data_IF_723731051839
#
_entry.id   IF_723731051839
#
_cell.length_a   1.000
_cell.length_b   1.000
_cell.length_c   1.000
_cell.angle_alpha   90.00
_cell.angle_beta   90.00
_cell.angle_gamma   90.00
#
_symmetry.space_group_name_H-M   'P 1'
#
loop_
_entity.id
_entity.type
_entity.pdbx_description
1 polymer ?
#
# COMPACT_ATOMS: atom_id res chain seq x y z
N UNK A 1 13.15 25.35 -28.69
CA UNK A 1 12.67 23.87 -29.15
C UNK A 1 14.23 23.11 -28.88
N UNK A 2 13.38 22.12 -27.69
CA UNK A 2 14.74 21.07 -27.41
C UNK A 2 13.09 19.87 -27.48
N UNK A 3 13.93 19.33 -28.25
CA UNK A 3 13.02 17.43 -28.25
C UNK A 3 13.04 16.67 -26.54
N UNK A 4 12.68 16.32 -26.34
CA UNK A 4 12.96 15.40 -25.39
C UNK A 4 13.12 13.88 -25.62
N UNK A 5 14.07 13.51 -25.32
CA UNK A 5 14.72 12.34 -25.82
C UNK A 5 13.77 11.61 -25.04
N UNK A 6 13.38 10.28 -25.64
CA UNK A 6 12.86 9.09 -25.64
C UNK A 6 14.12 8.26 -25.07
N UNK A 7 13.88 7.45 -23.67
CA UNK A 7 15.03 7.29 -23.39
C UNK A 7 14.97 6.67 -22.23
N UNK A 8 14.30 4.96 -21.49
CA UNK A 8 15.14 4.34 -20.21
C UNK A 8 13.72 4.46 -19.16
N UNK A 9 12.98 3.67 -18.75
CA UNK A 9 12.19 3.24 -17.09
C UNK A 9 13.34 2.73 -16.21
N UNK A 10 13.58 3.38 -15.29
CA UNK A 10 13.76 2.71 -14.10
C UNK A 10 14.92 2.12 -14.02
N UNK A 11 15.94 3.09 -13.66
CA UNK A 11 17.20 2.80 -13.87
C UNK A 11 17.85 3.59 -12.94
N UNK A 12 17.50 4.20 -12.02
CA UNK A 12 18.12 4.76 -10.34
C UNK A 12 17.25 4.27 -9.45
N UNK A 13 17.74 2.86 -8.86
CA UNK A 13 17.79 2.83 -7.50
C UNK A 13 17.53 1.35 -7.50
N UNK A 14 18.05 0.30 -7.31
CA UNK A 14 18.21 -1.36 -6.80
C UNK A 14 17.42 -2.17 -7.36
N UNK A 15 18.09 -3.59 -7.31
CA UNK A 15 16.70 -4.43 -7.57
C UNK A 15 16.33 -4.72 -6.19
N UNK A 16 14.76 -4.58 -7.10
CA UNK A 16 13.51 -5.50 -5.75
C UNK A 16 12.93 -6.96 -6.02
N UNK A 17 12.48 -7.04 -4.59
CA UNK A 17 12.50 -8.98 -4.58
C UNK A 17 10.80 -8.73 -3.79
N UNK A 18 10.36 -9.81 -3.72
CA UNK A 18 8.99 -10.53 -2.90
C UNK A 18 9.67 -11.31 -2.23
N UNK A 19 8.99 -11.50 -0.82
CA UNK A 19 9.44 -13.36 -0.35
C UNK A 19 8.83 -14.44 -1.04
N UNK A 20 9.19 -15.39 -1.12
CA UNK A 20 8.69 -16.46 -1.47
C UNK A 20 7.47 -17.38 -0.94
N UNK A 21 7.42 -16.18 0.16
CA UNK A 21 6.15 -16.96 0.66
C UNK A 21 4.22 -16.22 0.10
N UNK A 22 4.90 -15.29 -0.51
CA UNK A 22 3.81 -14.64 -1.62
C UNK A 22 3.63 -15.91 -2.15
N UNK A 23 3.96 -17.00 -3.09
CA UNK A 23 3.30 -18.05 -3.42
C UNK A 23 2.98 -19.33 -3.19
N UNK A 24 3.29 -18.94 -1.31
CA UNK A 24 2.94 -20.46 -0.59
C UNK A 24 1.71 -19.82 0.24
N UNK A 25 1.99 -18.78 0.77
CA UNK A 25 1.26 -18.49 2.13
C UNK A 25 -0.11 -17.78 1.83
N UNK A 26 -1.45 -17.55 2.98
CA UNK A 26 -2.19 -16.80 2.90
C UNK A 26 -2.84 -16.78 1.91
N UNK A 27 -3.44 -18.16 1.03
CA UNK A 27 -4.32 -18.23 0.12
C UNK A 27 -5.78 -18.45 0.43
N UNK A 28 -6.21 -17.68 0.18
CA UNK A 28 -7.80 -17.59 0.89
C UNK A 28 -8.72 -18.37 0.52
N UNK A 29 -9.63 -19.47 1.15
CA UNK A 29 -10.72 -20.17 0.76
C UNK A 29 -11.91 -19.27 0.80
N UNK A 30 -12.26 -18.76 -0.10
CA UNK A 30 -13.68 -17.98 -0.22
C UNK A 30 -14.85 -18.96 0.74
N UNK A 31 -15.08 -19.82 -0.09
CA UNK A 31 -16.36 -20.51 0.24
C UNK A 31 -16.02 -21.38 1.89
N UNK A 32 -14.51 -21.50 2.17
CA UNK A 32 -14.94 -22.35 3.72
C UNK A 32 -14.35 -20.92 4.79
N UNK A 33 -13.94 -19.44 4.49
CA UNK A 33 -13.54 -18.59 4.59
C UNK A 33 -12.00 -18.81 5.80
N UNK A 34 -11.26 -19.39 5.09
CA UNK A 34 -10.08 -20.04 6.09
C UNK A 34 -8.64 -19.80 5.29
N UNK A 35 -7.61 -19.60 5.28
CA UNK A 35 -6.46 -19.08 4.69
C UNK A 35 -5.86 -20.48 5.04
N UNK A 36 -4.88 -20.94 3.58
CA UNK A 36 -4.28 -22.18 3.85
C UNK A 36 -2.63 -21.82 2.84
N UNK A 37 -1.81 -22.59 3.58
CA UNK A 37 -0.87 -22.93 2.63
C UNK A 37 -0.54 -24.04 1.95
N UNK A 38 0.13 -23.52 0.33
CA UNK A 38 0.06 -24.55 -0.50
C UNK A 38 1.49 -24.27 -1.32
N UNK A 39 2.10 -25.63 -1.25
CA UNK A 39 3.97 -25.63 -1.47
C UNK A 39 3.77 -26.89 -3.00
N UNK A 40 3.01 -27.68 -2.91
CA UNK A 40 2.17 -28.79 -3.56
C UNK A 40 1.14 -29.54 -3.61
N UNK A 41 0.72 -30.47 -4.17
CA UNK A 41 -0.30 -31.38 -4.29
C UNK A 41 -0.29 -32.23 -3.24
N UNK A 42 0.78 -32.54 -2.71
CA UNK A 42 1.03 -33.58 -1.84
C UNK A 42 1.08 -33.32 -0.66
N UNK A 43 1.76 -31.80 -0.07
CA UNK A 43 1.24 -31.25 1.10
C UNK A 43 0.60 -31.15 1.47
N UNK A 44 -0.47 -29.89 0.04
CA UNK A 44 -1.77 -29.46 0.63
C UNK A 44 -3.05 -30.91 1.02
N UNK A 45 -3.07 -32.00 0.32
CA UNK A 45 -3.59 -33.31 0.53
C UNK A 45 -3.37 -33.84 1.64
N UNK A 46 -1.69 -34.11 2.26
CA UNK A 46 -1.70 -34.23 3.97
C UNK A 46 -2.46 -33.02 4.62
N UNK A 47 -2.01 -31.76 4.65
CA UNK A 47 -2.46 -30.95 6.08
C UNK A 47 -3.98 -30.66 6.29
N UNK A 48 -4.12 -30.49 4.36
CA UNK A 48 -5.82 -30.01 4.90
C UNK A 48 -7.09 -30.86 4.19
N UNK A 49 -6.95 -31.69 3.75
CA UNK A 49 -7.51 -33.18 3.08
C UNK A 49 -8.68 -33.24 4.39
N UNK A 50 -8.22 -33.94 5.31
CA UNK A 50 -8.93 -33.88 6.84
C UNK A 50 -9.58 -32.42 7.06
N UNK A 51 -8.93 -31.52 7.59
CA UNK A 51 -9.15 -30.56 8.17
C UNK A 51 -10.17 -29.98 7.25
N UNK A 52 -10.50 -30.34 6.13
CA UNK A 52 -11.99 -29.19 5.09
C UNK A 52 -12.63 -30.12 5.18
N UNK A 53 -12.67 -31.18 5.29
CA UNK A 53 -14.29 -31.74 5.34
C UNK A 53 -14.92 -31.59 7.20
N UNK A 54 -14.02 -30.93 7.66
CA UNK A 54 -14.97 -30.37 9.12
C UNK A 54 -15.52 -28.90 8.95
N UNK A 55 -14.69 -28.26 7.86
CA UNK A 55 -15.49 -26.78 6.90
C UNK A 55 -16.54 -27.05 5.81
N UNK A 56 -16.99 -28.46 5.78
CA UNK A 56 -18.04 -28.50 5.13
C UNK A 56 -17.86 -29.17 3.29
N UNK A 57 -16.48 -29.69 3.63
CA UNK A 57 -15.57 -29.96 1.95
C UNK A 57 -15.86 -31.33 2.61
N UNK A 58 -16.86 -32.11 1.47
CA UNK A 58 -17.49 -34.32 1.85
C UNK A 58 -17.45 -34.79 0.97
N UNK A 59 -17.14 -33.95 0.06
CA UNK A 59 -17.07 -34.72 -1.63
C UNK A 59 -16.15 -34.89 -2.46
N UNK A 60 -14.98 -35.36 -2.93
CA UNK A 60 -13.86 -35.59 -3.61
C UNK A 60 -14.08 -34.24 -4.87
N UNK A 61 -15.40 -33.84 -5.18
CA UNK A 61 -15.97 -32.79 -6.29
C UNK A 61 -15.38 -31.56 -5.50
N UNK A 62 -16.05 -31.53 -3.92
CA UNK A 62 -15.58 -30.34 -3.61
C UNK A 62 -14.21 -29.97 -3.72
N UNK A 63 -13.40 -31.41 -3.28
CA UNK A 63 -11.87 -31.09 -2.67
C UNK A 63 -11.17 -30.72 -4.08
N UNK A 64 -11.62 -31.04 -5.26
CA UNK A 64 -10.90 -30.73 -6.38
C UNK A 64 -11.11 -29.26 -6.75
N UNK A 65 -12.90 -28.49 -6.62
CA UNK A 65 -12.84 -27.18 -6.76
C UNK A 65 -11.74 -26.47 -5.26
N UNK A 66 -11.73 -26.92 -4.47
CA UNK A 66 -10.54 -26.20 -3.69
C UNK A 66 -9.12 -26.41 -3.98
N UNK A 67 -8.77 -27.12 -4.26
CA UNK A 67 -7.23 -27.53 -5.19
C UNK A 67 -7.54 -26.93 -6.50
N UNK A 68 -8.73 -25.96 -7.20
CA UNK A 68 -8.24 -25.69 -8.41
C UNK A 68 -8.65 -24.37 -8.33
N UNK A 69 -9.03 -23.72 -6.62
CA UNK A 69 -9.20 -22.39 -6.40
C UNK A 69 -7.86 -22.05 -6.06
N UNK A 70 -7.16 -23.08 -5.42
CA UNK A 70 -5.67 -22.75 -4.97
C UNK A 70 -4.49 -22.22 -6.24
N UNK A 71 -4.77 -23.28 -6.84
CA UNK A 71 -4.33 -23.51 -8.37
C UNK A 71 -3.93 -22.44 -8.69
N UNK A 72 -5.54 -21.42 -9.13
CA UNK A 72 -5.56 -20.40 -9.96
C UNK A 72 -5.11 -19.42 -9.34
N UNK A 73 -5.72 -19.00 -8.06
CA UNK A 73 -4.54 -18.24 -7.10
C UNK A 73 -3.07 -18.12 -7.20
N UNK A 74 -2.67 -19.11 -7.10
CA UNK A 74 -1.22 -19.03 -7.40
C UNK A 74 -0.75 -19.00 -8.77
N UNK A 75 -1.62 -19.40 -9.70
CA UNK A 75 -1.17 -19.36 -10.93
C UNK A 75 -1.48 -17.34 -11.65
N UNK A 76 -2.42 -16.79 -10.96
CA UNK A 76 -3.09 -15.49 -10.72
C UNK A 76 -1.60 -14.70 -10.19
N UNK A 77 -0.95 -15.06 -8.92
CA UNK A 77 0.34 -14.65 -7.95
C UNK A 77 1.28 -14.47 -8.71
N UNK A 78 1.82 -15.56 -9.89
CA UNK A 78 3.16 -15.75 -10.54
C UNK A 78 3.14 -14.80 -11.87
N UNK A 79 1.63 -15.00 -12.15
CA UNK A 79 1.34 -13.76 -14.03
C UNK A 79 1.22 -12.39 -13.57
N UNK A 80 1.13 -11.83 -11.82
CA UNK A 80 0.72 -10.14 -11.28
C UNK A 80 1.32 -9.28 -12.32
N UNK A 81 2.93 -9.87 -12.22
CA UNK A 81 3.88 -8.68 -12.23
C UNK A 81 3.94 -8.39 -13.92
N UNK A 82 3.78 -9.98 -14.81
CA UNK A 82 3.77 -9.54 -16.13
C UNK A 82 2.48 -8.56 -16.52
N UNK A 83 1.47 -8.78 -15.87
CA UNK A 83 0.07 -8.59 -16.52
C UNK A 83 0.29 -6.92 -16.14
N UNK A 84 0.81 -6.48 -14.95
CA UNK A 84 0.72 -5.37 -14.48
C UNK A 84 1.52 -4.32 -15.42
N UNK A 85 2.90 -5.23 -16.11
CA UNK A 85 3.88 -4.56 -17.25
C UNK A 85 2.70 -4.38 -18.11
N UNK A 86 2.17 -5.50 -18.93
CA UNK A 86 1.42 -4.82 -19.89
C UNK A 86 0.10 -4.12 -20.19
N UNK A 87 -0.85 -3.84 -18.62
CA UNK A 87 -1.54 -3.25 -18.36
C UNK A 87 -0.88 -1.70 -18.52
N UNK A 88 0.48 -1.52 -17.84
CA UNK A 88 0.90 0.06 -17.76
C UNK A 88 1.56 0.08 -19.68
N UNK A 89 2.45 -0.30 -20.09
CA UNK A 89 2.14 -0.38 -21.32
C UNK A 89 0.98 0.01 -22.38
N UNK A 90 -0.02 -0.75 -22.25
CA UNK A 90 -1.39 -0.19 -23.04
C UNK A 90 -1.73 0.85 -22.36
N UNK A 91 -1.89 1.48 -21.03
CA UNK A 91 -2.42 2.82 -20.56
C UNK A 91 -1.40 3.59 -21.12
N UNK A 92 -0.53 3.48 -20.55
CA UNK A 92 0.87 4.27 -21.48
C UNK A 92 0.38 4.81 -23.09
N UNK A 93 0.37 3.93 -23.82
CA UNK A 93 -0.19 4.35 -25.46
C UNK A 93 -1.55 4.51 -25.39
N UNK A 94 -2.46 4.30 -25.09
CA UNK A 94 -4.15 4.78 -25.57
C UNK A 94 -4.82 5.50 -24.60
N UNK A 95 -4.26 5.48 -22.83
CA UNK A 95 -4.95 6.87 -22.61
C UNK A 95 -4.37 8.17 -22.78
N UNK A 96 -5.68 8.98 -22.31
CA UNK A 96 -5.06 10.57 -22.60
C UNK A 96 -5.36 11.03 -21.28
N UNK A 97 -4.36 11.59 -20.40
CA UNK A 97 -4.87 12.07 -19.16
C UNK A 97 -5.87 13.54 -19.48
N UNK A 98 -6.48 13.32 -18.47
CA UNK A 98 -7.59 14.49 -18.37
C UNK A 98 -6.95 15.49 -17.95
N UNK A 99 -6.22 15.39 -16.78
CA UNK A 99 -5.18 16.86 -16.28
C UNK A 99 -3.65 15.91 -16.18
N UNK A 100 -3.24 16.30 -17.45
CA UNK A 100 -1.50 15.74 -17.52
C UNK A 100 -0.29 16.64 -16.42
N UNK A 101 -1.07 17.71 -15.80
CA UNK A 101 -0.01 18.52 -14.62
C UNK A 101 0.28 17.73 -13.36
N UNK A 102 -1.16 17.19 -13.18
CA UNK A 102 -1.54 15.79 -11.80
C UNK A 102 -0.15 15.11 -11.65
N UNK A 103 0.27 14.97 -12.82
CA UNK A 103 1.46 13.25 -12.75
C UNK A 103 2.56 13.83 -12.36
N UNK A 104 2.87 14.87 -12.18
CA UNK A 104 4.01 15.54 -11.63
C UNK A 104 4.01 16.65 -10.43
N UNK A 105 4.91 15.61 -9.38
CA UNK A 105 4.53 16.96 -7.86
C UNK A 105 4.80 18.39 -8.44
N UNK A 106 4.13 19.10 -7.67
CA UNK A 106 3.83 20.57 -7.39
C UNK A 106 3.26 21.23 -5.91
N UNK A 107 4.78 21.90 -5.44
CA UNK A 107 4.14 22.41 -4.57
C UNK A 107 3.04 23.33 -3.96
N UNK A 108 2.31 23.64 -5.21
CA UNK A 108 0.90 24.44 -4.96
C UNK A 108 0.06 23.22 -4.96
N UNK A 109 0.12 21.68 -4.71
CA UNK A 109 -0.51 20.73 -4.64
C UNK A 109 -0.97 20.80 -3.18
N UNK A 110 0.25 21.19 -1.94
CA UNK A 110 0.08 20.95 -0.76
C UNK A 110 -0.51 21.96 -0.03
N UNK A 111 -1.06 21.43 1.09
CA UNK A 111 -1.56 22.65 2.21
C UNK A 111 -0.30 23.26 2.76
N UNK A 112 -0.60 24.69 3.00
CA UNK A 112 0.73 25.37 3.38
C UNK A 112 1.64 24.91 4.70
N UNK A 113 0.04 24.42 5.75
CA UNK A 113 0.72 23.88 7.59
C UNK A 113 1.37 22.52 6.52
N UNK A 114 1.03 21.85 5.81
CA UNK A 114 1.89 20.34 5.35
C UNK A 114 3.32 20.97 4.89
N UNK A 115 3.69 21.98 4.29
CA UNK A 115 4.90 22.73 3.86
C UNK A 115 5.72 22.84 5.15
N UNK A 116 5.00 23.98 5.97
CA UNK A 116 5.80 24.05 7.06
C UNK A 116 6.14 22.92 8.25
N UNK A 117 5.18 21.60 8.12
CA UNK A 117 5.80 20.52 9.39
C UNK A 117 6.77 19.55 8.12
N UNK A 118 6.91 19.85 6.72
CA UNK A 118 7.87 19.06 6.14
C UNK A 118 9.56 19.85 6.48
N UNK A 119 9.40 21.09 6.27
CA UNK A 119 10.47 22.03 6.61
C UNK A 119 11.15 21.87 7.77
N UNK A 120 10.14 22.05 8.99
CA UNK A 120 10.62 21.87 9.52
C UNK A 120 10.70 20.49 10.23
N UNK A 121 10.61 19.14 9.92
CA UNK A 121 10.75 18.36 9.90
C UNK A 121 12.35 17.36 9.42
N UNK A 122 12.72 18.92 8.29
CA UNK A 122 14.23 17.93 7.79
C UNK A 122 15.20 19.17 8.36
N UNK A 123 15.17 19.69 9.33
CA UNK A 123 16.25 20.62 9.93
C UNK A 123 17.02 19.45 10.91
N UNK A 124 17.89 19.58 11.23
CA UNK A 124 19.01 18.59 11.87
C UNK A 124 18.44 18.43 13.52
N UNK A 125 17.87 19.72 13.63
CA UNK A 125 17.80 20.63 15.60
C UNK A 125 16.16 19.85 15.76
N UNK A 126 15.02 19.52 14.62
CA UNK A 126 14.17 19.34 15.07
C UNK A 126 14.16 17.87 16.21
N UNK A 127 12.77 18.23 17.32
CA UNK A 127 12.84 17.06 18.37
C UNK A 127 11.33 16.65 17.84
N UNK A 128 11.02 15.12 18.17
CA UNK A 128 9.58 14.76 17.88
C UNK A 128 8.78 15.62 18.65
N UNK A 129 9.26 16.18 19.70
CA UNK A 129 7.97 16.73 20.38
C UNK A 129 7.69 18.42 19.20
N UNK A 130 8.73 18.75 18.95
CA UNK A 130 8.36 20.33 17.58
C UNK A 130 7.72 19.38 16.34
N UNK A 131 7.85 18.42 16.35
CA UNK A 131 6.80 17.59 15.37
C UNK A 131 5.25 17.63 15.68
N UNK A 132 5.16 17.17 16.83
CA UNK A 132 3.82 17.06 17.19
C UNK A 132 3.02 17.85 17.57
N UNK A 133 3.51 19.13 17.62
CA UNK A 133 2.97 20.52 17.95
C UNK A 133 1.97 20.61 16.18
N UNK A 134 2.56 19.87 14.74
CA UNK A 134 1.54 20.04 13.74
C UNK A 134 0.86 19.32 13.10
N UNK A 135 0.64 18.08 14.24
CA UNK A 135 -0.28 17.13 13.70
C UNK A 135 -0.81 17.31 15.29
N UNK A 136 -2.14 16.33 14.32
CA UNK A 136 -3.32 16.17 15.74
C UNK A 136 -3.18 14.71 16.04
N UNK A 137 -2.95 14.41 16.92
CA UNK A 137 -3.24 12.15 17.51
C UNK A 137 -3.91 12.00 18.75
N UNK A 138 -4.51 11.25 18.60
CA UNK A 138 -5.02 10.53 19.68
C UNK A 138 -4.02 10.31 21.20
N UNK A 139 -4.28 10.23 22.14
CA UNK A 139 -3.07 9.54 23.13
C UNK A 139 -2.97 8.28 22.96
N UNK A 140 -1.33 8.19 22.91
CA UNK A 140 -0.78 6.74 22.88
C UNK A 140 -0.86 5.67 21.46
N UNK A 141 -1.83 6.54 20.60
CA UNK A 141 -2.34 5.44 19.13
C UNK A 141 -1.46 5.79 18.14
N UNK A 142 -0.38 6.69 18.27
CA UNK A 142 0.78 6.96 17.02
C UNK A 142 -0.01 6.94 15.78
N UNK A 143 -1.22 7.99 15.72
CA UNK A 143 -1.84 7.99 14.46
C UNK A 143 -2.15 9.57 14.16
N UNK A 144 -1.30 9.91 13.08
CA UNK A 144 -0.95 11.61 12.89
C UNK A 144 -1.98 12.34 11.92
N UNK A 145 -2.54 13.23 12.09
CA UNK A 145 -3.62 14.02 11.64
C UNK A 145 -3.06 14.98 11.13
N UNK A 146 -3.05 15.38 9.69
CA UNK A 146 -2.86 16.80 9.30
C UNK A 146 -3.17 17.21 7.60
N UNK A 147 -3.27 18.11 7.41
CA UNK A 147 -3.60 18.75 5.90
C UNK A 147 -2.78 18.34 5.31
N UNK A 148 -3.18 17.69 3.98
CA UNK A 148 -1.72 17.55 3.02
C UNK A 148 -1.67 18.20 1.90
N UNK A 149 -2.92 18.30 1.43
CA UNK A 149 -3.43 18.58 -0.26
C UNK A 149 -4.34 19.70 -0.50
N UNK A 150 -4.57 20.89 -0.98
CA UNK A 150 -5.44 21.37 -1.34
C UNK A 150 -6.51 21.10 -1.66
N UNK A 151 -7.51 21.62 -1.80
CA UNK A 151 -8.90 21.45 -1.97
C UNK A 151 -8.90 21.58 -3.65
N UNK A 152 -8.10 22.49 -4.40
CA UNK A 152 -8.21 22.76 -5.74
C UNK A 152 -7.32 21.00 -6.54
N UNK A 153 -6.41 20.72 -5.68
CA UNK A 153 -5.53 19.81 -6.53
C UNK A 153 -6.53 18.51 -6.34
N UNK A 154 -6.73 18.23 -5.09
CA UNK A 154 -7.77 16.91 -4.42
C UNK A 154 -9.06 16.65 -5.28
N UNK A 155 -9.81 17.88 -5.73
CA UNK A 155 -10.62 17.85 -6.93
C UNK A 155 -9.80 17.12 -8.84
N UNK A 156 -8.76 18.22 -9.02
CA UNK A 156 -8.23 17.77 -10.63
C UNK A 156 -7.89 16.21 -10.02
N UNK A 157 -7.22 15.96 -9.16
CA UNK A 157 -6.85 14.52 -8.78
C UNK A 157 -7.90 13.29 -8.90
N UNK A 158 -8.98 13.68 -8.31
CA UNK A 158 -10.46 12.82 -8.35
C UNK A 158 -10.83 12.68 -9.70
N UNK A 159 -11.27 14.15 -10.03
CA UNK A 159 -11.01 14.28 -12.01
C UNK A 159 -10.50 13.27 -13.00
N UNK A 160 -9.22 13.17 -12.84
CA UNK A 160 -8.04 12.44 -13.60
C UNK A 160 -8.57 11.32 -13.34
N UNK A 161 -8.50 10.37 -11.96
CA UNK A 161 -8.73 9.07 -11.63
C UNK A 161 -10.11 8.73 -12.28
N UNK A 162 -11.40 9.30 -12.00
CA UNK A 162 -12.53 8.91 -12.19
C UNK A 162 -12.72 9.12 -13.95
N UNK A 163 -11.96 9.94 -14.19
CA UNK A 163 -11.86 9.70 -15.81
C UNK A 163 -11.05 8.33 -16.20
N UNK A 164 -9.82 8.08 -15.67
CA UNK A 164 -9.45 6.64 -15.96
C UNK A 164 -10.37 5.39 -15.49
N UNK A 165 -11.30 5.53 -14.32
CA UNK A 165 -12.31 4.47 -14.13
C UNK A 165 -12.81 4.32 -15.29
N UNK A 166 -13.94 5.30 -16.03
CA UNK A 166 -14.80 5.27 -16.88
C UNK A 166 -14.11 5.02 -18.19
N UNK A 167 -12.82 4.78 -18.34
CA UNK A 167 -12.03 4.17 -19.57
C UNK A 167 -12.23 2.65 -19.86
N UNK A 168 -12.54 2.12 -21.32
CA UNK A 168 -11.98 0.51 -21.12
C UNK A 168 -11.20 0.08 -21.25
N UNK A 169 -10.07 0.94 -20.71
CA UNK A 169 -8.64 0.56 -20.00
C UNK A 169 -9.02 -0.50 -19.12
N UNK A 170 -7.58 -1.34 -19.17
CA UNK A 170 -7.58 -2.68 -18.19
C UNK A 170 -7.15 -2.09 -16.82
N UNK A 171 -7.46 -2.78 -15.53
CA UNK A 171 -7.22 -2.11 -14.46
C UNK A 171 -6.62 -3.16 -13.24
N UNK A 172 -5.70 -2.95 -12.94
CA UNK A 172 -4.91 -3.98 -11.93
C UNK A 172 -6.05 -3.89 -10.69
N UNK A 173 -5.99 -4.97 -9.64
CA UNK A 173 -6.51 -4.94 -8.41
C UNK A 173 -5.58 -4.25 -7.09
N UNK A 174 -6.20 -3.52 -6.65
CA UNK A 174 -5.70 -2.63 -5.23
C UNK A 174 -4.80 -3.33 -4.55
N UNK A 175 -5.42 -4.21 -3.72
CA UNK A 175 -5.05 -5.02 -2.87
C UNK A 175 -5.97 -6.47 -3.05
N UNK A 176 -6.30 -7.28 -2.03
CA UNK A 176 -6.89 -8.32 -1.82
C UNK A 176 -8.54 -8.33 -1.65
N UNK A 177 -8.37 -6.86 -0.97
CA UNK A 177 -9.92 -6.84 -0.10
C UNK A 177 -10.51 -5.53 -0.92
N UNK A 178 -9.91 -5.16 -1.85
CA UNK A 178 -10.64 -3.66 -2.35
C UNK A 178 -10.65 -4.42 -4.05
N UNK A 179 -11.48 -4.71 -4.98
CA UNK A 179 -12.44 -4.97 -6.04
C UNK A 179 -12.52 -3.77 -6.87
N UNK A 180 -12.41 -2.74 -6.30
CA UNK A 180 -12.70 -1.25 -7.13
C UNK A 180 -11.58 0.06 -6.17
N UNK A 181 -10.61 0.42 -7.47
CA UNK A 181 -9.79 1.36 -7.11
C UNK A 181 -8.21 1.21 -8.43
N UNK A 182 -7.52 2.43 -8.33
CA UNK A 182 -6.72 2.47 -9.07
C UNK A 182 -5.40 2.30 -8.63
N UNK A 183 -4.79 1.97 -9.59
CA UNK A 183 -3.40 1.64 -9.17
C UNK A 183 -2.21 2.98 -9.30
N UNK A 184 -1.79 3.44 -9.01
CA UNK A 184 -0.97 5.19 -9.53
C UNK A 184 0.05 4.55 -10.25
N UNK A 185 0.74 3.16 -9.83
CA UNK A 185 1.67 2.64 -10.61
C UNK A 185 1.27 2.60 -11.69
N UNK A 186 0.54 2.01 -12.77
CA UNK A 186 -0.24 1.20 -13.62
C UNK A 186 -0.63 2.73 -14.83
N UNK A 187 -0.64 3.94 -13.76
CA UNK A 187 -1.29 4.57 -14.53
C UNK A 187 -0.13 5.95 -14.80
N UNK A 188 1.11 5.62 -13.89
CA UNK A 188 2.05 6.56 -14.34
C UNK A 188 2.62 7.56 -13.62
N UNK A 189 2.13 7.11 -12.39
CA UNK A 189 1.99 8.24 -11.49
C UNK A 189 3.67 8.44 -10.32
N UNK A 190 3.96 6.95 -10.49
CA UNK A 190 5.07 6.30 -9.18
C UNK A 190 6.48 7.57 -9.61
N UNK A 191 6.92 7.86 -11.10
CA UNK A 191 8.63 8.84 -10.99
C UNK A 191 7.84 10.19 -10.99
N UNK A 192 7.04 10.53 -11.25
CA UNK A 192 6.84 12.11 -11.13
C UNK A 192 5.90 12.40 -9.88
N UNK A 193 5.29 11.98 -9.27
CA UNK A 193 4.46 12.22 -8.00
C UNK A 193 4.76 11.36 -6.92
N UNK A 194 4.76 9.84 -6.70
CA UNK A 194 5.25 9.36 -5.59
C UNK A 194 6.21 9.39 -5.09
N UNK A 195 7.22 9.33 -5.90
CA UNK A 195 8.47 8.54 -5.21
C UNK A 195 8.98 9.89 -5.01
N UNK A 196 8.83 11.38 -5.44
CA UNK A 196 9.08 12.71 -4.71
C UNK A 196 8.60 12.76 -3.54
N UNK A 197 7.25 12.20 -3.42
CA UNK A 197 6.05 12.58 -2.08
C UNK A 197 6.69 11.97 -1.30
N UNK A 198 7.18 10.43 -1.31
CA UNK A 198 7.52 9.67 -0.28
C UNK A 198 9.32 10.32 0.55
N UNK A 199 10.01 10.73 -0.84
CA UNK A 199 11.53 10.70 -0.31
C UNK A 199 11.63 12.21 0.24
N UNK A 200 10.88 13.20 -0.60
CA UNK A 200 11.45 14.62 -0.37
C UNK A 200 10.15 15.21 0.98
N UNK A 201 9.13 14.93 1.09
CA UNK A 201 8.04 15.43 1.90
C UNK A 201 7.83 14.43 3.15
N UNK A 202 7.31 12.85 2.69
CA UNK A 202 6.64 11.62 3.96
C UNK A 202 8.33 11.56 4.85
N UNK A 203 9.10 11.08 4.18
CA UNK A 203 10.47 10.44 5.14
C UNK A 203 10.77 11.24 5.80
N UNK A 204 10.72 12.66 5.52
CA UNK A 204 11.86 13.74 7.00
C UNK A 204 10.99 13.33 8.26
N UNK A 205 9.09 13.47 8.23
CA UNK A 205 8.56 13.19 8.96
C UNK A 205 8.46 12.19 9.69
N UNK A 206 8.72 11.01 8.53
CA UNK A 206 8.35 9.46 9.46
C UNK A 206 9.62 8.71 10.28
N UNK A 207 10.94 9.54 9.85
CA UNK A 207 12.27 9.52 10.26
C UNK A 207 11.83 9.75 12.36
N UNK A 208 11.23 10.99 12.57
CA UNK A 208 11.10 11.42 13.53
C UNK A 208 9.54 11.01 14.22
N UNK A 209 8.72 10.53 13.30
CA UNK A 209 7.44 9.99 13.91
C UNK A 209 7.66 8.50 14.52
N UNK A 210 8.18 7.93 13.70
CA UNK A 210 8.26 6.41 13.31
C UNK A 210 9.77 5.98 13.38
N UNK A 211 10.51 6.36 14.25
CA UNK A 211 12.07 6.29 14.31
C UNK A 211 12.56 4.99 14.43
N UNK A 212 11.43 3.97 15.34
CA UNK A 212 11.38 2.46 16.05
C UNK A 212 10.87 1.73 14.52
N UNK A 213 10.59 2.02 13.54
CA UNK A 213 9.77 1.14 12.27
C UNK A 213 10.05 1.39 10.99
N UNK A 214 11.71 1.86 10.71
CA UNK A 214 12.39 1.93 9.48
C UNK A 214 11.83 3.57 8.32
N UNK A 215 11.39 4.53 9.51
CA UNK A 215 10.56 5.61 9.16
C UNK A 215 12.31 6.43 8.48
N UNK A 216 12.84 6.50 8.57
CA UNK A 216 14.25 6.84 8.01
C UNK A 216 14.70 6.57 6.76
N UNK A 217 14.11 4.93 6.67
CA UNK A 217 14.66 4.38 5.24
C UNK A 217 13.76 3.73 4.76
N UNK A 218 12.56 4.61 4.25
CA UNK A 218 11.43 4.34 3.32
C UNK A 218 11.68 4.28 1.83
N UNK A 219 12.07 3.28 1.10
CA UNK A 219 12.98 3.31 -0.06
C UNK A 219 11.86 2.64 -1.38
N UNK A 220 10.96 2.51 -0.71
CA UNK A 220 9.79 1.62 -1.58
C UNK A 220 8.79 2.09 -1.36
N UNK A 221 7.19 2.21 -2.15
CA UNK A 221 5.98 2.14 -1.88
C UNK A 221 4.98 1.33 -3.14
N UNK A 222 3.96 1.29 -2.52
CA UNK A 222 2.54 0.96 -3.64
C UNK A 222 1.95 2.21 -3.24
N UNK A 223 1.14 2.89 -4.13
CA UNK A 223 -0.05 4.20 -4.10
C UNK A 223 -1.21 3.45 -4.78
N UNK A 224 -2.12 3.65 -4.40
CA UNK A 224 -3.71 3.29 -5.30
C UNK A 224 -4.83 4.14 -4.45
N UNK A 225 -5.88 4.79 -5.13
CA UNK A 225 -6.95 5.16 -5.18
C UNK A 225 -7.75 3.72 -4.53
N UNK A 226 -8.48 3.96 -3.51
CA UNK A 226 -9.95 3.40 -3.40
C UNK A 226 -11.18 4.25 -3.25
N UNK A 227 -12.07 3.43 -3.69
CA UNK A 227 -13.74 4.14 -3.93
C UNK A 227 -14.61 3.43 -2.84
N UNK A 228 -15.12 4.25 -1.83
CA UNK A 228 -16.42 4.17 -1.23
C UNK A 228 -17.27 4.26 -1.49
N UNK A 229 -18.27 3.42 -2.04
CA UNK A 229 -19.85 3.53 -2.54
C UNK A 229 -20.53 2.85 -1.98
N UNK A 230 -21.97 3.14 -1.27
CA UNK A 230 -22.92 2.75 -1.07
C UNK A 230 -23.48 1.03 -1.42
N UNK A 231 -22.79 -0.08 -0.74
CA UNK A 231 -23.04 -1.27 -1.72
C UNK A 231 -21.77 -2.12 -2.08
N UNK A 232 -20.99 -0.73 -2.33
CA UNK A 232 -19.35 -1.55 -3.14
C UNK A 232 -18.47 -2.08 -1.73
N UNK A 233 -18.13 -2.82 -2.03
CA UNK A 233 -16.67 -3.35 -1.19
C UNK A 233 -17.05 -3.30 0.03
N UNK A 234 -18.21 -3.77 1.34
CA UNK A 234 -19.13 -4.36 1.92
C UNK A 234 -18.33 -5.18 3.02
N UNK A 235 -16.86 -5.25 3.04
CA UNK A 235 -16.01 -6.10 4.22
C UNK A 235 -14.61 -5.74 4.06
N UNK A 236 -14.50 -3.97 3.77
CA UNK A 236 -12.76 -3.64 4.39
C UNK A 236 -12.66 -4.20 5.77
N UNK A 237 -12.72 -5.59 5.93
CA UNK A 237 -12.52 -6.20 6.96
C UNK A 237 -11.07 -5.95 7.82
N UNK A 238 -11.16 -6.15 8.93
CA UNK A 238 -9.74 -6.00 10.31
C UNK A 238 -8.58 -6.31 9.34
N UNK A 239 -7.75 -4.98 9.26
CA UNK A 239 -6.40 -5.83 8.59
C UNK A 239 -5.75 -5.06 8.92
N UNK A 240 -4.26 -5.34 8.08
CA UNK A 240 -3.14 -4.15 8.51
C UNK A 240 -2.61 -4.13 7.19
N UNK A 241 -1.69 -3.18 7.00
CA UNK A 241 -1.23 -2.63 6.35
C UNK A 241 0.20 -4.01 5.71
N UNK A 242 0.67 -4.07 4.42
CA UNK A 242 2.07 -4.67 3.92
C UNK A 242 2.49 -3.59 3.58
N UNK A 243 2.94 -3.03 4.76
CA UNK A 243 3.74 -1.57 4.79
C UNK A 243 4.66 -1.19 6.30
N UNK A 244 5.45 -0.47 6.13
CA UNK A 244 6.22 0.28 7.39
C UNK A 244 5.41 1.74 7.64
N UNK A 245 4.97 2.54 7.41
CA UNK A 245 4.46 3.06 7.43
C UNK A 245 3.59 3.52 5.82
N UNK A 246 2.07 3.91 6.30
CA UNK A 246 1.04 4.26 5.63
C UNK A 246 0.86 5.47 5.77
N UNK A 247 0.19 6.62 4.48
CA UNK A 247 -0.50 7.46 4.99
C UNK A 247 -1.72 7.17 3.78
N UNK A 248 -2.74 7.66 4.23
CA UNK A 248 -3.92 7.23 3.33
C UNK A 248 -4.89 8.93 3.81
N UNK A 249 -5.12 9.60 2.67
CA UNK A 249 -5.50 11.16 2.53
C UNK A 249 -6.37 10.61 2.20
N UNK A 250 -7.76 11.78 2.64
CA UNK A 250 -9.02 11.76 2.31
C UNK A 250 -9.23 12.67 0.87
N UNK A 251 -9.12 12.50 -0.29
CA UNK A 251 -9.42 13.12 -1.46
C UNK A 251 -10.46 14.15 -1.81
N UNK A 252 -11.62 13.46 -0.78
CA UNK A 252 -12.78 14.55 -1.06
C UNK A 252 -14.27 13.65 -1.67
N UNK A 253 -15.06 14.68 -1.60
CA UNK A 253 -16.63 14.40 -1.64
C UNK A 253 -17.18 14.66 -0.34
N UNK A 254 -18.35 14.66 -0.33
CA UNK A 254 -19.18 14.88 0.59
C UNK A 254 -19.99 13.46 0.97
N UNK A 255 -19.78 13.30 2.14
CA UNK A 255 -20.13 11.48 3.11
C UNK A 255 -20.48 11.75 4.54
N UNK A 256 -21.30 11.13 4.68
CA UNK A 256 -21.06 10.86 6.39
C UNK A 256 -21.00 9.55 6.51
N UNK A 257 -20.63 9.13 7.74
CA UNK A 257 -19.54 8.36 8.78
C UNK A 257 -18.58 7.95 7.80
N UNK A 258 -18.31 7.02 8.01
CA UNK A 258 -16.66 6.06 7.12
C UNK A 258 -15.58 6.42 8.40
N UNK A 259 -15.79 6.74 9.33
CA UNK A 259 -14.50 6.82 10.29
C UNK A 259 -13.24 5.56 10.02
N UNK A 260 -12.01 5.71 10.03
CA UNK A 260 -11.30 4.82 10.35
C UNK A 260 -11.10 3.83 11.75
N UNK A 261 -11.62 2.95 12.35
CA UNK A 261 -11.13 2.43 13.69
C UNK A 261 -9.51 1.56 13.84
N UNK A 262 -8.64 2.27 14.79
CA UNK A 262 -7.90 1.70 14.67
C UNK A 262 -7.54 0.44 15.95
N UNK A 263 -6.84 -0.49 16.22
CA UNK A 263 -6.76 -1.64 17.59
C UNK A 263 -5.51 -1.45 17.30
N UNK A 264 -4.61 -2.50 18.91
CA UNK A 264 -3.30 -2.37 18.77
C UNK A 264 -2.73 -2.82 17.56
N UNK A 265 -1.25 -2.90 17.62
CA UNK A 265 -0.53 -3.44 16.85
C UNK A 265 -0.72 -4.82 16.40
N UNK A 266 -0.55 -5.12 15.16
CA UNK A 266 -0.29 -6.83 14.87
C UNK A 266 0.14 -8.00 15.96
N UNK A 267 1.40 -7.52 16.38
CA UNK A 267 2.42 -8.50 17.26
C UNK A 267 1.59 -8.32 18.97
N UNK A 268 0.51 -7.29 18.98
CA UNK A 268 0.00 -7.47 20.20
C UNK A 268 -1.32 -8.43 20.87
N UNK A 269 -1.61 -9.09 21.65
CA UNK A 269 -2.35 -9.97 22.01
C UNK A 269 -3.22 -8.95 23.04
N UNK A 270 -4.87 -8.44 22.84
CA UNK A 270 -5.80 -7.67 23.13
C UNK A 270 -6.23 -8.57 23.94
N UNK A 271 -6.01 -8.34 25.65
CA UNK A 271 -7.27 -9.09 26.27
C UNK A 271 -8.77 -8.63 25.95
N UNK A 272 -8.99 -7.28 25.54
CA UNK A 272 -10.32 -6.30 25.51
C UNK A 272 -10.23 -5.82 24.02
N UNK A 273 -11.53 -5.55 23.43
CA UNK A 273 -11.58 -5.03 21.75
C UNK A 273 -11.59 -3.68 22.31
N UNK A 274 -10.90 -2.79 22.63
CA UNK A 274 -10.90 -1.49 22.45
C UNK A 274 -10.65 -1.25 20.90
N UNK A 275 -10.61 -0.07 20.29
CA UNK A 275 -10.43 1.00 19.37
C UNK A 275 -10.50 2.22 19.46
N UNK A 276 -9.97 3.30 18.74
CA UNK A 276 -9.80 4.52 18.38
C UNK A 276 -10.61 5.12 16.79
N UNK A 277 -11.58 5.54 16.96
CA UNK A 277 -12.22 6.21 15.69
C UNK A 277 -11.31 7.43 15.38
N UNK A 278 -10.64 7.31 14.22
CA UNK A 278 -10.34 8.63 13.56
C UNK A 278 -11.32 8.98 11.89
N UNK A 279 -11.76 10.28 12.46
CA UNK A 279 -12.89 10.37 11.70
C UNK A 279 -12.10 11.40 10.31
N UNK A 280 -12.52 10.55 9.02
CA UNK A 280 -11.84 11.08 7.85
C UNK A 280 -12.40 12.73 7.75
N UNK A 281 -11.41 13.99 6.94
CA UNK A 281 -12.07 14.82 6.60
C UNK A 281 -10.78 15.31 5.42
N UNK A 282 -11.84 16.04 4.24
CA UNK A 282 -11.45 16.15 3.05
C UNK A 282 -9.98 16.73 3.00
N UNK A 283 -9.19 16.52 2.29
CA UNK A 283 -7.40 16.98 2.35
C UNK A 283 -6.85 16.49 3.39
N UNK A 284 -7.53 16.13 4.48
CA UNK A 284 -6.61 15.57 5.60
C UNK A 284 -5.90 13.94 5.36
N UNK A 285 -4.95 13.72 5.84
CA UNK A 285 -3.89 12.45 5.60
C UNK A 285 -3.84 12.09 7.30
N UNK A 286 -4.00 10.61 7.32
CA UNK A 286 -3.86 9.59 8.64
C UNK A 286 -2.71 9.19 7.95
N UNK A 287 -1.76 9.31 8.60
CA UNK A 287 -0.17 8.64 8.78
C UNK A 287 -0.20 7.97 9.86
N UNK A 288 0.16 6.43 9.42
CA UNK A 288 0.48 5.64 10.94
C UNK A 288 1.46 4.42 10.47
N UNK A 289 1.90 3.36 11.48
CA UNK A 289 2.46 2.36 11.37
C UNK A 289 1.46 1.52 10.64
N UNK A 290 2.19 0.80 9.27
CA UNK A 290 1.11 -0.82 8.88
C UNK A 290 0.96 -1.94 9.61
N UNK A 291 1.64 -1.84 10.79
CA UNK A 291 1.00 -3.17 11.65
C UNK A 291 0.28 -2.73 12.56
N UNK A 292 -0.45 -0.99 12.95
CA UNK A 292 -1.85 -0.87 13.63
C UNK A 292 -2.78 -1.58 12.39
N UNK A 293 -3.75 -2.67 13.19
CA UNK A 293 -4.62 -3.41 12.54
C UNK A 293 -6.16 -2.24 12.44
N UNK A 294 -7.05 -2.25 11.86
CA UNK A 294 -7.31 -1.31 11.71
C UNK A 294 -8.93 -1.75 10.49
N UNK A 295 -9.73 -0.88 10.30
CA UNK A 295 -10.65 -0.84 9.30
C UNK A 295 -11.34 0.30 8.86
N UNK A 296 -12.05 0.24 8.24
CA UNK A 296 -13.26 1.06 7.41
C UNK A 296 -14.31 1.22 8.20
N UNK A 297 -15.04 1.83 9.07
CA UNK A 297 -16.68 2.12 9.27
C UNK A 297 -17.36 2.52 8.23
N UNK A 298 -18.66 1.77 7.64
CA UNK A 298 -19.31 1.85 6.33
C UNK A 298 -19.50 3.53 6.38
N UNK A 299 -19.75 4.24 4.82
CA UNK A 299 -20.41 5.25 4.66
C UNK A 299 -22.00 4.82 4.98
N UNK A 300 -22.48 6.24 5.06
CA UNK A 300 -24.41 6.25 5.28
C UNK A 300 -24.73 6.69 4.26
N UNK A 301 -23.63 7.35 3.87
CA UNK A 301 -24.33 8.59 2.77
C UNK A 301 -22.67 8.90 1.68
N UNK A 302 -23.13 9.57 0.62
CA UNK A 302 -22.09 10.09 -0.33
C UNK A 302 -21.63 9.23 -1.21
N UNK A 303 -19.62 9.45 -1.62
CA UNK A 303 -19.04 8.49 -1.68
C UNK A 303 -17.59 8.96 -1.18
N UNK A 304 -16.54 8.46 -1.28
CA UNK A 304 -15.24 8.71 -0.14
C UNK A 304 -14.37 8.01 -1.40
N UNK A 305 -13.62 9.05 -1.71
CA UNK A 305 -11.92 8.46 -2.68
C UNK A 305 -11.18 8.97 -1.45
N UNK A 306 -9.80 7.90 -1.50
CA UNK A 306 -9.31 7.78 -0.30
C UNK A 306 -7.87 7.64 -1.31
N UNK A 307 -6.61 8.63 -1.32
CA UNK A 307 -5.23 8.07 -1.47
C UNK A 307 -4.55 7.20 -0.67
N UNK A 308 -4.22 5.94 -0.80
CA UNK A 308 -3.40 5.43 0.06
C UNK A 308 -1.74 5.58 -0.26
N UNK A 309 -0.66 5.53 0.43
CA UNK A 309 0.35 5.21 0.17
C UNK A 309 1.28 4.01 1.26
N UNK A 310 1.34 2.87 0.38
CA UNK A 310 2.34 1.91 1.21
C UNK A 310 3.53 2.30 1.41
N UNK A 311 4.14 2.51 2.27
CA UNK A 311 5.90 2.69 1.75
C UNK A 311 6.31 1.97 3.19
N UNK A 312 7.53 1.66 2.11
CA UNK A 312 8.03 0.47 2.68
C UNK A 312 9.75 0.46 2.86
N UNK A 313 9.91 -0.08 3.87
CA UNK A 313 12.13 0.06 4.77
C UNK A 313 12.40 -1.46 3.81
N UNK A 314 13.19 -1.68 3.22
CA UNK A 314 13.98 -2.66 2.80
C UNK A 314 14.81 -3.30 3.79
N UNK A 315 15.70 -2.20 4.87
CA UNK A 315 15.81 -2.39 5.58
C UNK A 315 15.20 -3.35 7.28
N UNK A 316 14.18 -2.95 7.28
CA UNK A 316 13.12 -3.42 8.08
C UNK A 316 12.84 -5.22 7.19
N UNK A 317 12.57 -5.01 6.29
CA UNK A 317 12.00 -6.17 5.41
C UNK A 317 12.96 -6.95 5.18
N UNK A 318 13.79 -7.16 5.28
CA UNK A 318 15.03 -8.27 4.92
C UNK A 318 15.83 -8.75 6.14
N UNK A 319 14.89 -8.59 7.21
CA UNK A 319 15.33 -8.92 8.64
C UNK A 319 14.17 -9.91 8.74
N UNK A 320 13.15 -9.50 8.69
CA UNK A 320 11.91 -10.12 9.29
C UNK A 320 10.92 -9.91 8.05
N UNK A 321 10.18 -10.92 7.29
CA UNK A 321 9.13 -10.94 6.00
C UNK A 321 7.88 -10.45 7.30
N UNK A 322 6.95 -9.71 6.75
CA UNK A 322 5.47 -9.12 7.65
C UNK A 322 4.01 -10.00 7.32
N UNK A 323 4.87 -10.82 6.30
CA UNK A 323 3.41 -12.02 5.89
C UNK A 323 4.07 -13.44 6.46
N UNK A 324 4.97 -13.50 6.42
CA UNK A 324 5.29 -14.92 7.13
C UNK A 324 5.73 -15.09 8.32
N UNK A 325 6.43 -13.86 9.35
CA UNK A 325 7.36 -13.85 9.82
C UNK A 325 8.22 -15.09 9.99
N UNK A 326 9.06 -14.75 9.05
CA UNK A 326 10.04 -15.76 8.83
C UNK A 326 11.06 -14.22 8.19
N UNK A 327 12.88 -14.86 8.03
CA UNK A 327 13.76 -14.08 7.28
C UNK A 327 13.29 -14.26 5.60
N UNK A 328 12.93 -13.53 5.22
CA UNK A 328 12.41 -13.67 3.57
C UNK A 328 13.40 -14.57 2.79
N UNK A 329 12.76 -15.54 1.98
CA UNK A 329 13.13 -15.94 0.85
C UNK A 329 13.08 -14.83 -0.33
N UNK A 330 14.06 -14.47 -1.01
CA UNK A 330 14.05 -13.38 -2.26
C UNK A 330 13.54 -13.86 -3.65
N UNK A 331 12.86 -13.92 -3.82
CA UNK A 331 12.41 -14.20 -5.27
C UNK A 331 12.18 -12.28 -6.10
N UNK A 332 13.15 -12.79 -7.63
CA UNK A 332 13.12 -11.06 -7.84
C UNK A 332 11.69 -11.06 -8.51
N UNK A 333 12.00 -9.68 -8.74
CA UNK A 333 10.60 -9.04 -9.45
C UNK A 333 10.71 -8.13 -10.35
N UNK A 334 9.30 -7.23 -10.38
CA UNK A 334 9.69 -5.93 -11.26
C UNK A 334 9.13 -4.73 -10.46
N UNK A 335 9.38 -3.89 -10.51
CA UNK A 335 9.05 -2.08 -9.87
C UNK A 335 9.69 -2.43 -8.46
N UNK A 336 8.90 -1.69 -7.40
CA UNK A 336 9.30 -2.29 -6.24
C UNK A 336 8.61 -3.47 -5.28
N UNK A 337 8.29 -4.36 -6.00
CA UNK A 337 7.66 -5.66 -5.32
C UNK A 337 6.78 -5.61 -4.10
N UNK A 338 7.47 -6.06 -3.25
CA UNK A 338 6.82 -5.65 -1.53
C UNK A 338 7.90 -5.59 -0.92
N UNK A 339 9.00 -4.35 -2.19
CA UNK A 339 9.94 -3.53 -0.52
C UNK A 339 11.08 -4.15 0.08
N UNK A 340 11.50 -5.62 -0.83
CA UNK A 340 12.82 -6.17 -0.32
C UNK A 340 14.03 -5.97 -1.27
N UNK A 341 15.24 -6.24 -0.54
CA UNK A 341 16.42 -5.97 -1.33
C UNK A 341 17.17 -6.76 -1.42
N UNK A 342 18.28 -7.13 -2.43
CA UNK A 342 19.62 -7.71 -1.92
C UNK A 342 20.41 -6.88 -1.17
N UNK A 343 21.18 -7.30 -0.13
CA UNK A 343 22.42 -6.68 0.76
C UNK A 343 23.26 -6.63 -0.75
N UNK A 344 23.86 -5.50 -0.82
CA UNK A 344 24.94 -5.18 -1.59
C UNK A 344 26.15 -5.09 -0.49
N UNK A 345 26.84 -6.61 -0.74
CA UNK A 345 28.34 -6.34 -0.27
C UNK A 345 29.25 -5.41 -0.53
N UNK A 346 29.46 -4.31 0.26
CA UNK A 346 30.07 -3.34 -0.40
C UNK A 346 31.80 -3.73 0.03
N UNK A 347 32.22 -4.37 -0.67
CA UNK A 347 33.85 -4.43 -0.59
C UNK A 347 34.28 -3.60 -0.13
N UNK A 348 34.64 -2.77 0.76
CA UNK A 348 35.69 -2.39 1.17
C UNK A 348 36.80 -2.33 0.37
N UNK A 349 37.24 -1.76 -0.60
CA UNK A 349 38.11 -1.67 -1.23
C UNK A 349 39.14 -0.59 -0.43
N UNK A 350 39.39 -0.97 0.68
CA UNK A 350 41.08 -0.79 1.37
C UNK A 350 41.62 -0.49 0.29
N UNK A 351 42.33 0.95 0.27
CA UNK A 351 43.44 1.03 -0.65
C UNK A 351 44.75 0.50 -0.10
N UNK A 352 45.41 -0.16 -0.66
CA UNK A 352 46.50 -0.27 0.28
C UNK A 352 47.95 0.93 -0.28
N UNK A 353 48.37 0.98 0.64
CA UNK A 353 49.29 1.82 1.02
C UNK A 353 50.64 2.20 -0.26
#
# INVERSE_FOLDING_TARGET
>A
MATPTSGSSAEDGGEFYVCRCFFTNNFYLKDYNVHVVYRDDAQFGEDYKQVMKKYGCHTDNQWDQVLAQVKSELERRQNLFQQSLERRKQIRTEYRPLHPHVYTLQESFFAPEFLELVEMSRRSDTSPEDVMKFVTSKPDDRVYEFPVFTKQFCQQFMEEITHFEESNLPKGRPNTMNNYGILLNELGFDEGFVTPLRTDYLRPMCRLLYPDWGGDALDSHKAFVVTYKLGEDLDLSYHYDNAEVTLNVSLGKEFEEGSLYFRSMRQVVQSHPSYQEHRHRPTYGLLHRGQHKHGAMPIEEGERYNLIIWMRSSKVRNQLCPMCDQKPTLVRTVGFGDGFTKETKTVDVCCAS
#
